data_IF_561918077849
#
_entry.id   IF_561918077849
#
_cell.length_a   1.000
_cell.length_b   1.000
_cell.length_c   1.000
_cell.angle_alpha   90.00
_cell.angle_beta   90.00
_cell.angle_gamma   90.00
#
_symmetry.space_group_name_H-M   'P 1'
#
loop_
_entity.id
_entity.type
_entity.pdbx_description
1 polymer ?
#
# COMPACT_ATOMS: atom_id res chain seq x y z
N UNK A 1 2.56 25.37 12.14
CA UNK A 1 2.29 24.10 12.63
C UNK A 1 1.27 23.24 12.00
N UNK A 2 1.53 21.69 11.34
CA UNK A 2 0.47 20.79 11.08
C UNK A 2 -0.89 21.09 12.46
N UNK A 3 -1.64 20.72 11.35
CA UNK A 3 -2.96 20.49 12.26
C UNK A 3 -2.89 18.58 12.43
N UNK A 4 -3.30 18.31 13.72
CA UNK A 4 -3.48 16.81 14.54
C UNK A 4 -3.55 16.11 13.33
N UNK A 5 -5.36 16.33 13.15
CA UNK A 5 -5.36 15.37 12.16
C UNK A 5 -5.13 15.08 10.88
N UNK A 6 -4.74 16.02 10.31
CA UNK A 6 -4.16 15.66 8.86
C UNK A 6 -3.21 15.04 8.92
N UNK A 7 -1.83 15.63 10.14
CA UNK A 7 -0.82 14.72 10.08
C UNK A 7 -1.08 13.05 10.40
N UNK A 8 -2.04 12.73 11.21
CA UNK A 8 -2.55 11.30 11.26
C UNK A 8 -3.18 10.86 10.04
N UNK A 9 -3.68 11.30 9.24
CA UNK A 9 -4.47 11.27 8.23
C UNK A 9 -3.25 10.52 6.81
N UNK A 10 -2.65 12.03 6.42
CA UNK A 10 -0.87 11.59 5.98
C UNK A 10 -0.64 10.65 6.62
N UNK A 11 -0.41 10.16 7.85
CA UNK A 11 0.77 9.12 8.00
C UNK A 11 -0.13 7.89 7.65
N UNK A 12 -0.83 7.41 8.22
CA UNK A 12 -1.77 6.32 7.33
C UNK A 12 -1.55 5.96 6.14
N UNK A 13 -1.75 7.56 5.39
CA UNK A 13 -2.11 6.99 3.77
C UNK A 13 -0.51 7.24 3.02
N UNK A 14 0.66 7.23 4.03
CA UNK A 14 1.86 6.88 3.64
C UNK A 14 2.53 5.71 3.83
N UNK A 15 1.75 5.33 4.88
CA UNK A 15 2.06 3.67 4.89
C UNK A 15 1.83 2.97 3.99
N UNK A 16 0.49 3.34 3.62
CA UNK A 16 -0.09 2.67 2.36
C UNK A 16 0.85 2.58 1.40
N UNK A 17 0.78 3.79 1.22
CA UNK A 17 1.71 4.31 -0.38
C UNK A 17 2.87 3.72 -0.14
N UNK A 18 3.18 3.44 0.91
CA UNK A 18 5.03 2.61 0.82
C UNK A 18 4.91 1.49 0.24
N UNK A 19 3.80 0.81 0.96
CA UNK A 19 3.27 -0.82 0.38
C UNK A 19 3.24 -0.58 -1.13
N UNK A 20 1.83 -0.10 -0.87
CA UNK A 20 1.32 0.34 -2.94
C UNK A 20 2.84 0.52 -3.59
N UNK A 21 3.48 1.95 -3.38
CA UNK A 21 4.82 2.36 -4.51
C UNK A 21 6.15 1.13 -4.13
N UNK A 22 6.07 0.58 -3.21
CA UNK A 22 7.38 0.36 -2.83
C UNK A 22 8.53 1.68 -2.66
N UNK A 23 8.36 2.61 -2.11
CA UNK A 23 9.09 3.81 -2.02
C UNK A 23 9.29 3.43 -0.24
N UNK A 24 10.04 2.39 0.60
CA UNK A 24 9.73 2.64 1.74
C UNK A 24 10.31 4.01 2.35
N UNK A 25 11.44 5.00 1.91
CA UNK A 25 12.06 5.59 2.53
C UNK A 25 11.38 7.00 2.11
N UNK A 26 10.18 7.02 1.13
CA UNK A 26 9.14 8.23 1.38
C UNK A 26 8.40 8.45 2.00
N UNK A 27 8.69 9.61 2.94
CA UNK A 27 8.00 10.27 4.20
C UNK A 27 6.51 10.91 4.08
N UNK A 28 7.00 11.76 3.31
CA UNK A 28 5.56 12.53 2.58
C UNK A 28 5.17 12.37 1.51
N UNK A 29 4.18 11.06 0.80
CA UNK A 29 3.49 10.73 -0.33
C UNK A 29 2.78 11.87 -0.88
N UNK A 30 2.08 12.41 -0.47
CA UNK A 30 0.93 13.42 0.02
C UNK A 30 0.88 14.77 -0.90
N UNK A 31 2.32 15.30 -0.82
CA UNK A 31 2.79 16.60 -1.23
C UNK A 31 2.46 16.02 -3.21
N UNK A 32 1.85 16.90 -3.60
CA UNK A 32 1.73 17.26 -5.25
C UNK A 32 2.83 18.19 -5.93
N UNK A 33 4.29 19.20 -5.12
CA UNK A 33 4.81 19.81 -5.31
C UNK A 33 6.12 18.96 -5.32
N UNK A 34 6.24 18.75 -6.92
CA UNK A 34 7.17 17.53 -7.55
C UNK A 34 8.16 18.28 -8.70
N UNK A 35 9.06 17.62 -9.03
CA UNK A 35 10.18 18.14 -9.88
C UNK A 35 10.44 16.45 -10.45
N UNK A 36 10.21 16.23 -11.81
CA UNK A 36 10.40 15.15 -12.65
C UNK A 36 12.03 15.70 -13.43
N UNK A 37 12.89 14.51 -13.77
CA UNK A 37 14.26 14.75 -14.77
C UNK A 37 13.11 14.37 -15.98
N UNK A 38 14.01 14.66 -17.44
CA UNK A 38 13.40 14.20 -18.79
C UNK A 38 13.43 13.14 -19.13
N UNK A 39 13.93 11.94 -18.68
CA UNK A 39 14.25 10.20 -18.39
C UNK A 39 13.16 10.00 -17.53
N UNK A 40 12.70 10.69 -16.40
CA UNK A 40 11.28 9.99 -15.34
C UNK A 40 10.01 10.75 -16.46
N UNK A 41 10.33 11.83 -16.96
CA UNK A 41 9.03 11.99 -17.96
C UNK A 41 8.75 11.43 -18.88
N UNK A 42 9.50 10.84 -19.54
CA UNK A 42 9.39 9.82 -20.56
C UNK A 42 9.06 8.69 -20.48
N UNK A 43 9.34 8.06 -19.27
CA UNK A 43 9.06 6.54 -18.68
C UNK A 43 7.91 6.55 -18.86
N UNK A 44 7.41 8.03 -18.42
CA UNK A 44 5.74 7.74 -18.09
C UNK A 44 4.69 8.18 -18.54
N UNK A 45 3.50 7.14 -19.01
CA UNK A 45 2.75 7.49 -19.90
C UNK A 45 1.62 8.81 -18.97
N UNK A 46 2.19 9.70 -19.01
CA UNK A 46 1.37 10.94 -18.20
C UNK A 46 -0.34 10.42 -18.69
N UNK A 47 -0.98 10.49 -19.34
CA UNK A 47 -2.31 10.43 -19.44
C UNK A 47 -3.22 9.51 -18.99
N UNK A 48 -2.55 8.56 -18.50
CA UNK A 48 -2.73 7.21 -17.50
C UNK A 48 -2.40 7.76 -16.08
N UNK A 49 -2.12 8.41 -15.87
CA UNK A 49 -1.44 8.81 -14.79
C UNK A 49 -3.09 9.52 -13.97
N UNK A 50 -3.82 8.96 -12.68
CA UNK A 50 -5.02 9.30 -11.95
C UNK A 50 -4.69 11.27 -11.62
N UNK A 51 -5.93 12.01 -12.17
CA UNK A 51 -5.53 13.22 -12.47
C UNK A 51 -5.85 14.06 -11.49
N UNK A 52 -6.44 13.51 -10.24
CA UNK A 52 -7.43 13.71 -9.08
C UNK A 52 -6.07 13.92 -7.33
N UNK A 53 -7.25 13.87 -5.74
CA UNK A 53 -6.16 13.87 -5.11
C UNK A 53 -5.24 12.35 -5.24
N UNK A 54 -5.72 11.59 -6.07
CA UNK A 54 -5.07 10.07 -5.94
C UNK A 54 -3.90 10.32 -6.35
N UNK A 55 -3.26 11.70 -7.49
CA UNK A 55 -2.43 11.63 -8.33
C UNK A 55 -1.04 11.33 -7.79
N UNK A 56 -0.60 11.80 -6.62
CA UNK A 56 0.78 11.76 -5.90
C UNK A 56 0.78 10.05 -6.10
N UNK A 57 0.07 9.40 -5.55
CA UNK A 57 -0.09 7.64 -5.19
C UNK A 57 0.20 7.48 -6.43
N UNK A 58 -0.41 7.30 -7.39
CA UNK A 58 -0.03 6.68 -9.04
C UNK A 58 1.14 6.74 -9.76
N UNK A 59 1.52 8.40 -8.87
CA UNK A 59 2.62 8.83 -10.06
C UNK A 59 3.89 8.13 -9.50
N UNK A 60 4.12 7.84 -8.01
CA UNK A 60 5.17 7.12 -7.61
C UNK A 60 5.05 5.84 -7.84
N UNK A 61 3.53 4.89 -7.44
CA UNK A 61 3.53 3.61 -7.92
C UNK A 61 4.09 3.58 -9.61
N UNK A 62 3.92 3.92 -10.49
CA UNK A 62 4.09 4.43 -12.05
C UNK A 62 6.33 4.46 -11.98
N UNK A 63 6.37 5.34 -11.23
CA UNK A 63 7.60 5.32 -11.75
C UNK A 63 8.17 4.29 -10.54
N UNK A 64 7.86 3.68 -10.10
CA UNK A 64 8.38 2.56 -9.20
C UNK A 64 8.41 0.71 -10.29
N UNK A 65 7.09 1.39 -10.98
CA UNK A 65 7.09 0.08 -12.20
C UNK A 65 8.34 0.76 -13.32
N UNK A 66 8.60 2.17 -13.85
CA UNK A 66 9.56 2.71 -14.29
C UNK A 66 10.73 2.08 -13.95
N UNK A 67 11.15 1.88 -12.69
CA UNK A 67 12.62 1.86 -12.37
C UNK A 67 13.50 3.33 -12.10
N UNK A 68 12.72 3.74 -11.79
CA UNK A 68 12.82 5.70 -11.67
C UNK A 68 13.50 5.62 -9.99
N UNK A 69 14.36 6.80 -9.91
CA UNK A 69 14.62 6.90 -8.49
C UNK A 69 13.84 8.28 -7.76
N UNK A 70 14.07 7.94 -6.59
CA UNK A 70 12.32 9.05 -6.18
C UNK A 70 13.41 9.82 -4.67
N UNK A 71 13.46 10.99 -4.42
CA UNK A 71 13.99 11.66 -3.41
C UNK A 71 13.03 12.52 -2.44
N UNK A 72 13.00 12.10 -1.54
CA UNK A 72 11.93 13.07 -0.53
C UNK A 72 12.74 14.65 0.04
N UNK A 73 12.33 15.38 -0.26
CA UNK A 73 13.06 16.92 0.48
C UNK A 73 12.47 17.62 1.11
N UNK A 74 12.89 18.20 2.31
CA UNK A 74 12.27 18.48 3.11
C UNK A 74 11.91 20.23 2.94
N UNK A 75 10.61 20.56 2.56
CA UNK A 75 10.37 21.71 2.41
C UNK A 75 9.39 22.51 3.91
N UNK A 76 9.09 23.73 3.75
CA UNK A 76 8.23 24.02 5.23
C UNK A 76 7.51 24.44 4.59
N UNK A 77 5.65 23.85 4.80
CA UNK A 77 4.58 24.09 4.66
C UNK A 77 4.14 25.19 5.66
N UNK A 78 3.30 26.29 4.91
CA UNK A 78 3.14 27.63 5.10
C UNK A 78 1.88 26.88 5.33
N UNK A 79 0.80 27.45 6.84
CA UNK A 79 -0.55 27.27 7.39
C UNK A 79 -1.03 28.01 7.92
N UNK A 80 -2.54 28.19 7.89
CA UNK A 80 -3.43 29.31 8.80
C UNK A 80 -3.74 30.79 7.93
N UNK A 81 -2.59 30.39 6.31
CA UNK A 81 -3.23 32.06 5.63
C UNK A 81 -4.43 31.99 5.20
N UNK A 82 -5.33 31.69 5.64
CA UNK A 82 -7.16 31.34 5.20
C UNK A 82 -7.19 30.61 4.27
N UNK A 83 -6.47 29.32 4.00
CA UNK A 83 -6.46 28.53 3.11
C UNK A 83 -8.21 27.40 3.67
N UNK A 84 -9.41 27.10 2.45
CA UNK A 84 -10.37 26.24 2.90
C UNK A 84 -9.92 25.15 2.11
N UNK A 85 -9.50 23.92 2.78
CA UNK A 85 -9.59 22.54 2.47
C UNK A 85 -10.61 22.13 1.01
N UNK A 86 -10.66 21.85 -0.06
CA UNK A 86 -11.07 21.66 -1.06
C UNK A 86 -10.98 20.14 -1.20
N UNK A 87 -10.92 19.68 -0.15
CA UNK A 87 -11.15 17.85 0.26
C UNK A 87 -12.05 17.51 0.47
N UNK A 88 -12.94 16.75 -0.10
CA UNK A 88 -14.05 16.05 0.31
C UNK A 88 -13.98 14.23 0.57
N UNK A 89 -13.46 14.17 1.87
CA UNK A 89 -13.35 13.14 2.64
C UNK A 89 -13.74 12.13 2.58
N UNK A 90 -14.96 12.03 2.53
CA UNK A 90 -15.92 10.91 2.05
C UNK A 90 -15.34 10.19 0.79
N UNK A 91 -14.97 10.87 -0.40
CA UNK A 91 -14.87 10.54 -1.26
C UNK A 91 -12.91 9.85 -1.76
N UNK A 92 -12.31 10.77 -0.96
CA UNK A 92 -10.95 10.65 -0.81
C UNK A 92 -10.63 9.46 -0.11
N UNK A 93 -11.71 8.76 0.88
CA UNK A 93 -11.28 7.83 2.12
C UNK A 93 -11.71 6.45 1.17
N UNK A 94 -12.32 6.80 0.60
CA UNK A 94 -13.16 5.27 -0.91
C UNK A 94 -12.14 5.49 -2.32
N UNK A 95 -11.73 6.17 -2.70
CA UNK A 95 -10.81 6.77 -3.53
C UNK A 95 -9.65 5.92 -4.01
N UNK A 96 -9.18 6.78 -3.06
CA UNK A 96 -7.63 6.19 -2.65
C UNK A 96 -7.21 4.75 -2.23
N UNK A 97 -7.74 4.33 -1.30
CA UNK A 97 -7.56 2.84 -1.51
C UNK A 97 -7.84 1.84 -2.29
N UNK A 98 -8.41 1.86 -3.35
CA UNK A 98 -8.59 1.74 -4.67
C UNK A 98 -7.79 2.00 -5.57
N UNK A 99 -6.86 3.04 -5.80
CA UNK A 99 -5.96 3.15 -6.45
C UNK A 99 -4.85 2.54 -5.88
N UNK A 100 -4.37 3.06 -4.39
CA UNK A 100 -3.58 1.89 -3.78
C UNK A 100 -3.51 0.40 -4.03
N UNK A 101 -4.61 -0.11 -4.07
CA UNK A 101 -4.75 -1.85 -4.18
C UNK A 101 -3.96 -2.28 -5.65
N UNK A 102 -5.29 -1.33 -6.62
CA UNK A 102 -4.65 -1.21 -7.83
C UNK A 102 -4.18 -1.46 -8.32
N UNK A 103 -3.05 -0.14 -8.05
CA UNK A 103 -1.54 0.36 -8.44
C UNK A 103 -0.60 -0.60 -8.00
N UNK A 104 -0.81 -1.31 -6.20
CA UNK A 104 -0.20 -2.26 -5.78
C UNK A 104 0.02 -3.61 -6.73
N UNK A 105 -1.28 -4.35 -7.39
CA UNK A 105 -1.30 -4.96 -7.71
C UNK A 105 -0.71 -5.25 -9.56
N UNK A 106 -0.99 -3.72 -10.28
CA UNK A 106 -0.30 -3.32 -11.13
C UNK A 106 0.78 -3.48 -11.16
N UNK A 107 2.20 -3.12 -9.74
CA UNK A 107 3.07 -3.01 -9.99
C UNK A 107 4.09 -4.61 -9.39
N UNK A 108 3.01 -5.28 -8.88
CA UNK A 108 2.95 -6.81 -8.24
C UNK A 108 3.52 -7.45 -10.05
N UNK A 109 2.57 -7.51 -11.20
CA UNK A 109 2.53 -7.81 -12.11
C UNK A 109 3.70 -7.51 -13.13
N UNK A 110 3.48 -6.15 -13.47
CA UNK A 110 4.89 -5.49 -14.34
C UNK A 110 5.64 -6.11 -14.24
N UNK A 111 6.23 -5.53 -12.75
CA UNK A 111 7.90 -5.67 -12.23
C UNK A 111 8.50 -6.80 -11.61
N UNK A 112 7.24 -7.78 -11.01
CA UNK A 112 7.53 -8.79 -10.26
C UNK A 112 6.97 -10.25 -11.42
N UNK A 113 6.68 -10.25 -12.36
CA UNK A 113 6.27 -11.54 -13.22
C UNK A 113 6.24 -10.87 -14.15
N UNK A 114 6.59 -10.00 -15.05
CA UNK A 114 6.82 -9.30 -16.67
C UNK A 114 8.25 -9.50 -16.69
N UNK A 115 8.29 -8.52 -15.78
CA UNK A 115 9.69 -8.01 -16.20
C UNK A 115 11.07 -9.17 -15.47
N UNK A 116 11.03 -9.02 -14.06
CA UNK A 116 12.00 -10.17 -13.28
C UNK A 116 10.95 -11.32 -12.27
N UNK A 117 11.10 -12.41 -13.25
CA UNK A 117 10.03 -13.02 -12.19
C UNK A 117 10.48 -13.28 -10.16
N UNK A 118 9.97 -12.99 -9.72
CA UNK A 118 10.80 -12.89 -8.33
C UNK A 118 9.91 -13.43 -7.28
N UNK A 119 10.37 -14.69 -6.39
CA UNK A 119 9.89 -15.40 -5.89
C UNK A 119 8.83 -14.58 -4.57
N UNK A 120 8.80 -13.25 -4.46
CA UNK A 120 7.99 -12.60 -3.47
C UNK A 120 6.52 -12.66 -3.78
N UNK A 121 6.31 -12.58 -5.06
CA UNK A 121 4.88 -13.17 -5.51
C UNK A 121 4.11 -14.26 -4.84
N UNK A 122 5.02 -15.34 -4.42
CA UNK A 122 4.39 -16.73 -3.97
C UNK A 122 4.41 -16.90 -2.85
N UNK A 123 4.67 -15.48 -1.77
CA UNK A 123 5.10 -15.38 -0.31
C UNK A 123 3.78 -14.60 -0.57
N UNK A 124 3.65 -13.41 -1.14
CA UNK A 124 2.34 -12.93 -1.14
C UNK A 124 0.79 -13.39 -1.33
N UNK A 125 1.06 -14.32 -2.60
CA UNK A 125 0.06 -15.29 -2.54
C UNK A 125 -0.46 -16.24 -1.49
N UNK A 126 0.64 -16.72 -1.00
CA UNK A 126 0.24 -17.41 0.17
C UNK A 126 0.00 -16.79 1.65
N UNK A 127 0.82 -15.83 1.47
CA UNK A 127 -0.33 -14.59 2.50
C UNK A 127 -1.30 -15.18 2.34
N UNK A 128 -2.34 -14.19 0.99
CA UNK A 128 -3.13 -13.93 0.87
C UNK A 128 -4.63 -15.76 0.93
N UNK A 129 -3.64 -16.82 0.43
CA UNK A 129 -4.28 -18.30 0.68
C UNK A 129 -4.65 -18.21 2.43
N UNK A 130 -3.51 -17.99 3.05
CA UNK A 130 -3.89 -18.56 4.73
C UNK A 130 -4.80 -17.41 5.58
N UNK A 131 -4.88 -15.93 4.59
CA UNK A 131 -5.61 -15.29 4.92
C UNK A 131 -7.21 -15.93 4.85
N UNK A 132 -7.64 -16.23 3.52
CA UNK A 132 -8.53 -16.28 3.00
C UNK A 132 -9.37 -17.40 4.00
N UNK A 133 -7.96 -18.71 4.27
CA UNK A 133 -8.32 -19.72 5.15
C UNK A 133 -8.96 -19.48 6.77
N UNK A 134 -8.37 -18.34 7.06
CA UNK A 134 -8.15 -18.01 7.94
C UNK A 134 -9.51 -17.28 7.99
N UNK A 135 -10.07 -16.50 7.86
CA UNK A 135 -11.09 -15.70 7.85
C UNK A 135 -12.45 -16.36 7.73
N UNK A 136 -12.33 -18.06 6.72
CA UNK A 136 -13.48 -19.01 6.88
C UNK A 136 -13.16 -19.78 8.17
N UNK A 137 -12.43 -20.29 8.97
CA UNK A 137 -12.44 -20.88 9.63
C UNK A 137 -12.63 -20.22 11.00
N UNK A 138 -12.27 -18.67 11.06
CA UNK A 138 -12.52 -17.64 12.32
C UNK A 138 -13.92 -17.50 11.87
N UNK A 139 -15.14 -17.17 11.49
CA UNK A 139 -16.02 -16.97 10.65
C UNK A 139 -17.11 -18.34 11.33
N UNK A 140 -16.69 -19.33 10.92
CA UNK A 140 -16.76 -20.83 11.45
C UNK A 140 -16.73 -21.11 13.33
N UNK A 141 -15.74 -20.49 13.50
CA UNK A 141 -15.47 -20.76 14.98
C UNK A 141 -16.86 -19.99 15.74
N UNK A 142 -16.81 -18.48 15.25
CA UNK A 142 -17.87 -17.83 15.71
C UNK A 142 -18.96 -18.53 15.95
N UNK A 143 -19.62 -19.32 14.51
CA UNK A 143 -20.74 -19.90 14.13
C UNK A 143 -21.18 -20.85 15.52
N UNK A 144 -19.66 -21.59 15.45
CA UNK A 144 -19.89 -22.62 16.66
C UNK A 144 -20.14 -22.02 18.14
N UNK A 145 -19.39 -20.79 18.47
CA UNK A 145 -19.45 -20.41 19.33
C UNK A 145 -20.80 -19.98 20.11
N UNK A 146 -21.94 -19.53 18.88
CA UNK A 146 -23.20 -19.10 18.93
C UNK A 146 -23.90 -20.09 19.03
N UNK A 147 -23.52 -21.23 18.63
CA UNK A 147 -24.55 -22.63 18.57
C UNK A 147 -24.37 -23.41 19.55
N UNK A 148 -23.18 -23.95 19.96
CA UNK A 148 -22.62 -24.77 20.88
C UNK A 148 -22.20 -24.21 22.32
N UNK A 149 -22.00 -22.68 22.49
CA UNK A 149 -21.50 -22.39 23.58
C UNK A 149 -20.14 -22.26 23.67
N UNK A 150 -19.34 -23.08 23.31
CA UNK A 150 -17.98 -23.54 22.85
C UNK A 150 -17.04 -23.47 21.74
N UNK A 151 -15.87 -23.12 22.01
CA UNK A 151 -14.90 -22.89 20.43
C UNK A 151 -14.32 -24.25 20.04
N UNK A 152 -14.32 -25.15 19.31
CA UNK A 152 -14.29 -25.78 18.80
C UNK A 152 -12.44 -26.26 18.57
N UNK A 153 -11.32 -26.78 19.61
CA UNK A 153 -10.46 -26.61 19.84
C UNK A 153 -9.06 -26.60 18.38
N UNK A 154 -9.97 -27.52 17.54
CA UNK A 154 -9.46 -27.93 16.22
C UNK A 154 -9.07 -26.96 15.44
N UNK A 155 -10.38 -26.31 15.22
CA UNK A 155 -10.89 -24.88 14.40
C UNK A 155 -10.35 -23.76 14.66
N UNK A 156 -10.18 -23.58 16.06
CA UNK A 156 -9.32 -22.29 16.79
C UNK A 156 -8.40 -22.59 16.13
N UNK A 157 -7.23 -23.27 16.47
CA UNK A 157 -5.75 -23.72 16.31
C UNK A 157 -5.42 -23.82 14.96
N UNK A 158 -6.52 -23.85 13.78
CA UNK A 158 -6.14 -24.02 12.87
C UNK A 158 -6.21 -22.34 11.92
N UNK A 159 -7.29 -22.10 12.96
CA UNK A 159 -7.61 -20.26 12.34
C UNK A 159 -5.95 -19.44 13.50
N UNK A 160 -6.18 -19.59 14.36
CA UNK A 160 -4.62 -18.91 14.86
C UNK A 160 -3.66 -19.21 13.71
N UNK A 161 -2.95 -20.78 13.66
CA UNK A 161 -2.20 -21.06 12.64
C UNK A 161 -2.02 -20.11 11.38
N UNK A 162 -3.48 -20.58 10.42
CA UNK A 162 -3.17 -19.72 9.76
C UNK A 162 -3.18 -18.23 9.94
N UNK A 163 -3.85 -17.64 10.63
CA UNK A 163 -3.49 -16.25 10.91
C UNK A 163 -1.65 -15.38 10.92
N UNK A 164 -1.69 -16.27 11.98
CA UNK A 164 0.20 -16.61 12.00
C UNK A 164 0.99 -16.63 10.62
N UNK A 165 0.58 -17.82 10.10
CA UNK A 165 1.24 -17.77 8.72
C UNK A 165 1.14 -16.98 8.04
N UNK A 166 -0.17 -16.45 7.38
CA UNK A 166 -0.74 -15.12 6.28
C UNK A 166 0.23 -13.88 6.46
N UNK A 167 0.27 -13.61 8.39
CA UNK A 167 1.22 -12.34 8.85
C UNK A 167 2.48 -12.98 8.48
N UNK A 168 2.89 -13.91 8.93
CA UNK A 168 4.77 -14.20 8.75
C UNK A 168 4.75 -14.36 7.09
N UNK A 169 4.39 -14.88 6.14
CA UNK A 169 4.44 -14.59 4.67
C UNK A 169 4.21 -13.29 4.41
N UNK A 170 3.35 -13.19 4.86
CA UNK A 170 2.47 -10.83 4.22
C UNK A 170 4.29 -10.80 4.42
N UNK A 171 4.60 -10.37 5.73
CA UNK A 171 5.46 -9.62 6.19
C UNK A 171 7.07 -10.00 5.41
N UNK A 172 7.14 -11.57 5.50
CA UNK A 172 8.58 -11.73 4.75
C UNK A 172 8.19 -10.95 2.88
N UNK A 173 6.83 -10.88 1.95
CA UNK A 173 6.88 -10.42 1.13
C UNK A 173 7.02 -9.08 0.86
N UNK A 174 6.79 -8.47 1.92
CA UNK A 174 7.12 -6.90 2.26
C UNK A 174 8.46 -6.36 1.94
N UNK A 175 9.52 -7.44 3.75
CA UNK A 175 10.91 -7.16 3.51
C UNK A 175 11.41 -7.54 1.75
N UNK A 176 11.02 -8.76 1.12
CA UNK A 176 11.62 -9.18 0.14
C UNK A 176 11.71 -7.64 -1.12
N UNK A 177 9.80 -7.05 -0.80
CA UNK A 177 9.82 -6.05 -1.98
C UNK A 177 10.72 -4.70 -1.44
N UNK A 178 10.97 -4.37 -0.01
CA UNK A 178 11.44 -3.45 0.66
C UNK A 178 13.02 -3.90 -0.09
N UNK A 179 13.83 -4.69 0.46
CA UNK A 179 15.01 -5.08 -0.28
C UNK A 179 14.87 -4.51 -1.87
N UNK A 180 14.28 -5.32 -2.72
CA UNK A 180 14.79 -4.96 -4.22
C UNK A 180 14.41 -3.55 -4.74
N UNK A 181 13.65 -2.59 -3.59
CA UNK A 181 13.17 -1.21 -4.25
C UNK A 181 14.70 -0.54 -3.40
N UNK A 182 15.56 -1.20 -3.06
CA UNK A 182 16.38 0.00 -2.19
C UNK A 182 17.07 0.94 -2.99
N UNK A 183 17.75 0.67 -4.09
CA UNK A 183 18.33 1.05 -5.26
C UNK A 183 17.84 2.04 -5.62
N UNK A 184 16.01 2.40 -5.45
CA UNK A 184 15.43 3.50 -6.19
C UNK A 184 15.42 4.74 -4.97
N UNK A 185 16.22 4.78 -4.46
CA UNK A 185 16.49 6.04 -3.59
C UNK A 185 17.28 7.39 -4.40
#
# INVERSE_FOLDING_TARGET
MIPKYRYIGNSFLSLFTKIASGYWHVADSQSGYTALSLEALNALKLEAIYPRYGMPNDLLISLNIANMRVRDISIRPVYNVGEVSGIKVKKVICTIPLILVKGFARRMVEKYIIRDFHPLIFFYFLGGLFLFFGIILTIRAFIYLGIDGHLPPINTLAAMFSFMSSSLFTLFAMWFDMECNKDLK
#
